data_IF_766162468088
#
_entry.id   IF_766162468088
#
_cell.length_a   1.000
_cell.length_b   1.000
_cell.length_c   1.000
_cell.angle_alpha   90.00
_cell.angle_beta   90.00
_cell.angle_gamma   90.00
#
_symmetry.space_group_name_H-M   'P 1'
#
loop_
_entity.id
_entity.type
_entity.pdbx_description
1 polymer ?
#
# COMPACT_ATOMS: atom_id res chain seq x y z
N UNK A 1 -38.00 -3.50 -19.20
CA UNK A 1 -37.55 -2.91 -17.83
C UNK A 1 -36.87 -3.85 -17.18
N UNK A 2 -36.89 -5.23 -17.17
CA UNK A 2 -36.80 -6.73 -16.97
C UNK A 2 -35.27 -7.23 -17.16
N UNK A 3 -34.98 -6.49 -18.63
CA UNK A 3 -33.33 -6.95 -18.55
C UNK A 3 -32.40 -6.53 -18.14
N UNK A 4 -32.50 -4.89 -17.66
CA UNK A 4 -31.98 -3.47 -16.98
C UNK A 4 -31.38 -4.57 -15.53
N UNK A 5 -32.68 -4.50 -14.52
CA UNK A 5 -32.65 -5.61 -13.33
C UNK A 5 -31.86 -6.76 -13.29
N UNK A 6 -32.15 -7.52 -14.27
CA UNK A 6 -31.52 -9.20 -14.21
C UNK A 6 -30.16 -8.67 -14.75
N UNK A 7 -29.33 -7.67 -15.17
CA UNK A 7 -27.85 -7.67 -15.63
C UNK A 7 -27.17 -6.72 -14.15
N UNK A 8 -28.36 -5.94 -13.55
CA UNK A 8 -27.76 -5.60 -12.31
C UNK A 8 -27.36 -6.53 -11.21
N UNK A 9 -28.63 -7.72 -10.72
CA UNK A 9 -28.43 -8.40 -10.15
C UNK A 9 -27.05 -9.88 -9.99
N UNK A 10 -27.13 -9.87 -11.68
CA UNK A 10 -26.27 -10.65 -12.24
C UNK A 10 -24.72 -10.35 -11.94
N UNK A 11 -24.20 -8.86 -12.48
CA UNK A 11 -23.73 -8.13 -12.04
C UNK A 11 -22.69 -7.85 -10.28
N UNK A 12 -23.93 -7.74 -9.66
CA UNK A 12 -23.84 -7.67 -7.91
C UNK A 12 -23.60 -9.21 -7.80
N UNK A 13 -24.27 -10.18 -7.79
CA UNK A 13 -24.00 -11.42 -7.65
C UNK A 13 -22.04 -11.54 -7.83
N UNK A 14 -22.19 -11.55 -9.40
CA UNK A 14 -20.38 -12.10 -9.80
C UNK A 14 -19.27 -10.87 -8.87
N UNK A 15 -20.20 -9.90 -8.55
CA UNK A 15 -19.02 -8.73 -7.75
C UNK A 15 -18.83 -9.31 -6.48
N UNK A 16 -19.97 -9.58 -5.88
CA UNK A 16 -19.68 -10.90 -4.82
C UNK A 16 -18.87 -11.97 -4.19
N UNK A 17 -18.95 -12.81 -5.36
CA UNK A 17 -18.36 -13.92 -5.89
C UNK A 17 -16.94 -13.67 -5.94
N UNK A 18 -16.27 -12.47 -6.43
CA UNK A 18 -15.42 -12.61 -6.89
C UNK A 18 -14.67 -11.59 -5.99
N UNK A 19 -15.12 -10.47 -5.03
CA UNK A 19 -14.68 -9.90 -3.92
C UNK A 19 -14.59 -10.94 -2.43
N UNK A 20 -15.49 -11.58 -2.37
CA UNK A 20 -15.33 -13.17 -1.21
C UNK A 20 -14.27 -13.51 -1.49
N UNK A 21 -13.89 -14.04 -2.94
CA UNK A 21 -12.39 -14.84 -3.46
C UNK A 21 -11.18 -13.73 -2.93
N UNK A 22 -11.07 -12.88 -3.29
CA UNK A 22 -10.22 -11.85 -3.52
C UNK A 22 -9.98 -11.24 -2.37
N UNK A 23 -10.93 -11.06 -1.31
CA UNK A 23 -10.74 -10.74 0.27
C UNK A 23 -10.48 -11.74 1.29
N UNK A 24 -10.37 -13.20 0.86
CA UNK A 24 -10.43 -14.16 1.87
C UNK A 24 -8.76 -14.43 1.40
N UNK A 25 -8.39 -14.42 0.07
CA UNK A 25 -6.76 -14.39 -0.11
C UNK A 25 -5.79 -13.43 0.44
N UNK A 26 -6.56 -12.08 0.14
CA UNK A 26 -6.13 -10.87 1.00
C UNK A 26 -5.69 -10.63 2.49
N UNK A 27 -6.74 -11.53 3.43
CA UNK A 27 -6.94 -11.61 4.88
C UNK A 27 -5.89 -12.57 5.03
N UNK A 28 -6.01 -13.62 4.32
CA UNK A 28 -5.09 -15.01 4.75
C UNK A 28 -3.37 -14.30 4.11
N UNK A 29 -3.26 -13.55 3.45
CA UNK A 29 -1.82 -13.10 3.56
C UNK A 29 -1.09 -12.41 4.58
N UNK A 30 -1.96 -11.46 5.01
CA UNK A 30 -2.42 -10.62 6.19
C UNK A 30 -2.25 -11.13 7.18
N UNK A 31 -2.95 -11.88 7.38
CA UNK A 31 -2.48 -13.13 8.57
C UNK A 31 -0.73 -13.75 8.77
N UNK A 32 -0.73 -13.85 7.58
CA UNK A 32 0.47 -14.87 7.71
C UNK A 32 1.30 -13.66 8.07
N UNK A 33 1.76 -12.31 7.11
CA UNK A 33 2.31 -11.40 7.17
C UNK A 33 2.71 -10.36 8.77
N UNK A 34 1.31 -10.42 9.42
CA UNK A 34 1.37 -10.19 10.81
C UNK A 34 1.89 -10.99 11.67
N UNK A 35 1.19 -12.55 11.85
CA UNK A 35 2.02 -13.74 12.41
C UNK A 35 3.08 -13.65 12.41
N UNK A 36 3.95 -13.20 11.42
CA UNK A 36 5.48 -13.64 11.26
C UNK A 36 6.05 -12.75 12.20
N UNK A 37 5.18 -10.86 11.60
CA UNK A 37 5.69 -10.27 12.62
C UNK A 37 5.67 -10.12 14.34
N UNK A 38 4.64 -10.61 14.53
CA UNK A 38 4.28 -10.94 16.19
C UNK A 38 5.72 -12.09 16.60
N UNK A 39 5.65 -13.37 15.68
CA UNK A 39 6.64 -14.23 15.66
C UNK A 39 8.34 -13.40 16.23
N UNK A 40 8.44 -12.62 15.20
CA UNK A 40 9.60 -11.28 15.04
C UNK A 40 9.98 -10.72 16.72
N UNK A 41 8.77 -11.00 16.60
CA UNK A 41 8.60 -9.89 18.39
C UNK A 41 8.55 -8.14 18.11
N UNK A 42 8.20 -7.97 16.38
CA UNK A 42 8.07 -6.68 16.25
C UNK A 42 6.53 -6.12 16.35
N UNK A 43 5.49 -6.92 16.98
CA UNK A 43 4.01 -6.57 16.95
C UNK A 43 3.49 -7.58 18.35
N UNK A 44 2.96 -6.95 18.75
CA UNK A 44 2.34 -8.10 20.09
C UNK A 44 1.01 -9.19 19.90
N UNK A 45 1.68 -10.69 20.14
CA UNK A 45 0.84 -11.33 19.79
C UNK A 45 -1.16 -10.78 20.09
N UNK A 46 -0.87 -9.97 21.08
CA UNK A 46 -2.59 -10.14 21.57
C UNK A 46 -3.29 -9.03 20.20
N UNK A 47 -2.79 -8.33 19.44
CA UNK A 47 -3.14 -7.91 18.89
C UNK A 47 -3.19 -7.97 17.31
N UNK A 48 -3.02 -9.27 16.99
CA UNK A 48 -2.88 -9.39 15.77
C UNK A 48 -4.15 -9.32 14.90
N UNK A 49 -5.34 -9.68 15.59
CA UNK A 49 -6.47 -9.86 14.71
C UNK A 49 -7.24 -8.13 14.78
N UNK A 50 -6.80 -7.25 15.94
CA UNK A 50 -7.03 -5.89 15.40
C UNK A 50 -6.11 -5.55 13.92
N UNK A 51 -4.51 -5.77 14.09
CA UNK A 51 -4.09 -5.55 13.45
C UNK A 51 -4.51 -6.01 11.73
N UNK A 52 -4.55 -6.94 12.07
CA UNK A 52 -5.24 -7.54 10.96
C UNK A 52 -6.60 -7.38 10.13
N UNK A 53 -7.62 -7.18 11.07
CA UNK A 53 -8.41 -6.32 10.63
C UNK A 53 -8.41 -4.74 9.95
N UNK A 54 -7.56 -4.07 10.56
CA UNK A 54 -7.12 -2.88 10.36
C UNK A 54 -6.71 -2.40 9.06
N UNK A 55 -5.67 -3.88 8.37
CA UNK A 55 -4.64 -4.06 6.92
C UNK A 55 -5.97 -4.75 6.31
N UNK A 56 -6.88 -5.31 6.39
CA UNK A 56 -7.87 -5.56 5.49
C UNK A 56 -8.17 -4.30 4.97
N UNK A 57 -9.20 -3.58 6.07
CA UNK A 57 -9.68 -2.32 5.70
C UNK A 57 -8.98 -1.31 4.46
N UNK A 58 -7.43 -1.27 5.07
CA UNK A 58 -6.56 -0.37 3.83
C UNK A 58 -6.28 -0.86 2.36
N UNK A 59 -6.72 -2.11 2.12
CA UNK A 59 -6.78 -2.61 0.62
C UNK A 59 -7.98 -3.04 0.39
N UNK A 60 -9.34 -2.29 0.66
CA UNK A 60 -10.56 -2.63 0.96
C UNK A 60 -10.51 -1.72 -1.01
N UNK A 61 -10.18 -0.46 -1.07
CA UNK A 61 -10.28 0.20 -2.27
C UNK A 61 -9.74 -0.53 -3.47
N UNK A 62 -8.96 -1.46 -3.61
CA UNK A 62 -7.97 -1.81 -4.41
C UNK A 62 -8.68 -3.44 -4.64
N UNK A 63 -9.16 -3.81 -3.80
CA UNK A 63 -9.85 -5.31 -3.92
C UNK A 63 -11.39 -5.05 -4.75
N UNK A 64 -11.97 -3.42 -4.11
CA UNK A 64 -13.71 -3.34 -4.66
C UNK A 64 -13.40 -3.21 -6.07
N UNK A 65 -12.44 -2.22 -6.29
CA UNK A 65 -12.06 -1.50 -7.87
C UNK A 65 -11.83 -2.75 -9.13
N UNK A 66 -11.03 -3.75 -8.07
CA UNK A 66 -10.72 -5.00 -9.33
C UNK A 66 -12.03 -5.95 -9.23
N UNK A 67 -12.53 -6.27 -8.33
CA UNK A 67 -13.91 -6.65 -8.34
C UNK A 67 -15.36 -6.31 -9.51
N UNK A 68 -15.34 -4.88 -9.53
CA UNK A 68 -15.91 -4.55 -10.46
C UNK A 68 -15.37 -4.77 -11.77
N UNK A 69 -14.04 -4.55 -11.74
CA UNK A 69 -13.93 -4.90 -13.12
C UNK A 69 -14.49 -6.06 -13.49
N UNK A 70 -13.39 -7.17 -12.79
CA UNK A 70 -13.50 -8.53 -12.75
C UNK A 70 -14.77 -8.89 -12.89
N UNK A 71 -16.10 -8.55 -12.63
CA UNK A 71 -17.32 -8.65 -12.49
C UNK A 71 -18.08 -8.50 -13.47
N UNK A 72 -17.80 -7.33 -14.21
CA UNK A 72 -18.52 -6.53 -15.17
C UNK A 72 -17.93 -7.37 -16.66
N UNK A 73 -16.32 -7.47 -16.48
CA UNK A 73 -15.89 -7.87 -17.66
C UNK A 73 -16.58 -9.52 -17.73
N UNK A 74 -16.60 -10.34 -16.73
CA UNK A 74 -17.30 -11.97 -16.76
C UNK A 74 -18.72 -11.80 -17.17
N UNK A 75 -19.41 -11.08 -16.67
CA UNK A 75 -20.79 -10.39 -16.84
C UNK A 75 -20.65 -10.75 -18.58
N UNK A 76 -20.32 -9.57 -19.27
CA UNK A 76 -20.51 -9.18 -20.52
C UNK A 76 -19.45 -10.06 -21.77
N UNK A 77 -18.90 -10.88 -20.83
CA UNK A 77 -18.22 -12.02 -21.74
C UNK A 77 -18.99 -13.21 -22.37
N UNK A 78 -19.52 -13.23 -21.06
CA UNK A 78 -20.86 -14.63 -21.02
C UNK A 78 -21.47 -14.29 -21.71
N UNK A 79 -22.28 -12.88 -22.04
CA UNK A 79 -23.30 -12.56 -22.63
C UNK A 79 -22.64 -12.57 -24.03
N UNK A 80 -21.71 -12.16 -24.76
CA UNK A 80 -20.69 -12.29 -25.52
C UNK A 80 -20.89 -13.80 -26.27
N UNK A 81 -20.74 -14.96 -25.33
CA UNK A 81 -20.57 -16.32 -25.66
C UNK A 81 -22.00 -17.06 -25.71
N UNK A 82 -23.05 -16.89 -24.76
CA UNK A 82 -24.27 -17.09 -24.97
C UNK A 82 -25.22 -16.67 -26.01
N UNK A 83 -24.52 -15.87 -26.32
CA UNK A 83 -25.11 -14.96 -28.14
C UNK A 83 -26.15 -14.41 -27.98
N UNK A 84 -26.24 -14.11 -26.70
CA UNK A 84 -27.61 -12.70 -26.00
C UNK A 84 -26.97 -11.63 -27.14
N UNK A 85 -25.61 -11.27 -26.66
CA UNK A 85 -25.02 -10.15 -27.35
C UNK A 85 -25.31 -9.65 -29.22
N UNK A 86 -24.52 -10.82 -29.58
CA UNK A 86 -24.54 -11.16 -31.25
C UNK A 86 -25.95 -11.07 -31.66
N UNK A 87 -27.02 -11.16 -31.08
CA UNK A 87 -28.70 -11.44 -31.38
C UNK A 87 -29.30 -10.11 -31.30
N UNK A 88 -28.71 -9.25 -29.94
CA UNK A 88 -29.24 -7.93 -29.65
C UNK A 88 -28.41 -7.16 -31.21
N UNK A 89 -27.36 -7.35 -31.31
CA UNK A 89 -26.90 -6.59 -32.17
C UNK A 89 -27.28 -6.81 -33.52
N UNK A 90 -27.64 -7.26 -33.93
CA UNK A 90 -28.03 -8.09 -35.16
C UNK A 90 -29.49 -8.04 -35.56
N UNK A 91 -30.46 -8.05 -34.46
CA UNK A 91 -31.61 -7.68 -34.70
C UNK A 91 -32.59 -6.07 -34.67
N UNK A 92 -31.38 -5.55 -34.46
CA UNK A 92 -32.13 -4.10 -34.29
C UNK A 92 -31.43 -2.84 -33.84
N UNK A 93 -29.96 -2.96 -33.91
CA UNK A 93 -29.19 -2.20 -33.49
C UNK A 93 -29.07 -1.17 -32.16
N UNK A 94 -29.28 -2.23 -31.50
CA UNK A 94 -28.62 -1.77 -30.19
C UNK A 94 -26.89 -1.41 -30.02
N UNK A 95 -26.75 -0.30 -29.99
CA UNK A 95 -25.32 -0.44 -30.12
C UNK A 95 -24.23 -0.72 -28.38
N UNK A 96 -23.28 -0.68 -28.64
CA UNK A 96 -22.63 -1.53 -27.31
C UNK A 96 -22.28 -0.33 -26.14
N UNK A 97 -22.48 1.00 -26.51
CA UNK A 97 -23.19 2.01 -25.76
C UNK A 97 -24.34 1.84 -24.82
N UNK A 98 -25.52 1.17 -25.18
CA UNK A 98 -26.50 1.00 -24.66
C UNK A 98 -26.56 0.14 -23.11
N UNK A 99 -25.18 -0.71 -22.50
CA UNK A 99 -24.44 -1.15 -21.81
C UNK A 99 -24.01 -0.08 -21.21
N UNK A 100 -23.74 0.49 -21.31
CA UNK A 100 -22.42 1.66 -20.26
C UNK A 100 -23.57 2.34 -19.16
N UNK A 101 -25.19 2.61 -19.87
CA UNK A 101 -25.95 2.94 -18.58
C UNK A 101 -26.58 1.32 -17.29
N UNK A 102 -26.75 0.45 -17.73
CA UNK A 102 -26.73 -0.95 -17.16
C UNK A 102 -25.76 -0.92 -15.77
N UNK A 103 -24.28 -0.96 -16.80
CA UNK A 103 -23.08 -1.67 -15.77
C UNK A 103 -23.05 0.05 -15.07
N UNK A 104 -23.13 1.35 -15.40
CA UNK A 104 -22.89 2.25 -14.43
C UNK A 104 -23.59 2.34 -13.43
N UNK A 105 -25.19 1.83 -13.48
CA UNK A 105 -25.92 1.89 -12.31
C UNK A 105 -25.50 0.73 -11.37
N UNK A 106 -24.76 -0.11 -11.80
CA UNK A 106 -24.16 -1.36 -10.99
C UNK A 106 -23.13 -0.36 -10.43
N UNK A 107 -22.51 0.02 -10.88
CA UNK A 107 -20.72 0.73 -10.51
C UNK A 107 -20.65 2.01 -9.56
N UNK A 108 -21.77 2.65 -10.19
CA UNK A 108 -21.76 3.94 -9.23
C UNK A 108 -21.87 4.16 -7.86
N UNK A 109 -22.70 3.12 -7.07
CA UNK A 109 -23.10 2.98 -5.83
C UNK A 109 -21.59 2.17 -5.04
N UNK A 110 -20.88 1.53 -5.66
CA UNK A 110 -19.32 1.08 -5.27
C UNK A 110 -18.53 1.83 -5.88
N UNK A 111 -18.66 2.45 -6.57
CA UNK A 111 -17.86 3.59 -6.81
C UNK A 111 -17.32 4.59 -5.52
N UNK A 112 -18.78 5.05 -5.31
CA UNK A 112 -18.89 6.09 -4.08
C UNK A 112 -18.69 4.89 -2.72
N UNK A 113 -18.74 3.70 -2.96
CA UNK A 113 -18.30 2.76 -1.35
C UNK A 113 -16.91 3.22 -1.31
N UNK A 114 -16.28 3.08 -2.73
CA UNK A 114 -14.92 3.03 -2.83
C UNK A 114 -14.27 4.12 -2.27
N UNK A 115 -14.96 5.52 -2.82
CA UNK A 115 -14.27 6.63 -2.63
C UNK A 115 -14.23 7.12 -1.29
N UNK A 116 -15.94 6.61 -0.81
CA UNK A 116 -15.64 6.98 0.80
C UNK A 116 -14.16 6.07 2.13
N UNK A 117 -14.56 4.94 1.20
CA UNK A 117 -13.15 4.16 1.98
C UNK A 117 -12.12 4.39 2.05
N UNK A 118 -11.97 4.95 0.75
CA UNK A 118 -10.32 5.27 0.35
C UNK A 118 -10.34 6.78 1.07
N UNK A 119 -11.13 7.65 1.51
CA UNK A 119 -10.88 9.31 2.04
C UNK A 119 -10.94 8.94 3.10
N UNK A 120 -12.00 8.23 3.98
CA UNK A 120 -12.38 8.11 5.27
C UNK A 120 -11.71 6.87 6.06
N UNK A 121 -12.18 5.76 5.47
CA UNK A 121 -11.98 4.35 6.53
C UNK A 121 -10.84 4.46 6.06
N UNK A 122 -9.58 4.00 5.04
CA UNK A 122 -8.14 3.69 5.00
C UNK A 122 -7.37 4.90 5.98
N UNK A 123 -7.42 5.83 5.64
CA UNK A 123 -6.30 7.04 6.67
C UNK A 123 -6.89 6.57 8.61
N UNK A 124 -8.42 6.43 8.49
CA UNK A 124 -8.83 6.21 9.81
C UNK A 124 -7.79 4.83 10.12
N UNK A 125 -8.05 3.55 9.37
CA UNK A 125 -7.06 2.21 9.93
C UNK A 125 -5.86 2.41 9.75
N UNK A 126 -5.15 3.38 8.97
CA UNK A 126 -3.57 3.05 9.05
C UNK A 126 -3.61 3.79 10.54
N UNK A 127 -3.96 5.18 10.82
CA UNK A 127 -4.03 5.27 11.76
C UNK A 127 -3.96 4.86 13.50
N UNK A 128 -4.86 3.82 13.29
CA UNK A 128 -5.10 2.46 14.49
C UNK A 128 -3.93 1.52 14.09
N UNK A 129 -3.47 1.33 12.93
CA UNK A 129 -2.34 0.42 12.79
C UNK A 129 -0.99 1.35 13.42
N UNK A 130 -0.86 2.45 13.48
CA UNK A 130 0.24 3.58 13.92
C UNK A 130 0.04 3.35 15.24
N UNK A 131 -1.10 3.84 15.99
CA UNK A 131 -1.28 3.96 17.37
C UNK A 131 -0.97 2.65 17.93
N UNK A 132 -1.22 0.89 17.73
CA UNK A 132 -1.05 0.14 18.05
C UNK A 132 0.31 -0.05 18.14
N UNK A 133 0.97 -0.01 17.38
CA UNK A 133 2.71 -0.03 17.11
C UNK A 133 3.34 0.93 17.94
N UNK A 134 2.90 2.30 18.20
CA UNK A 134 3.48 2.96 18.74
C UNK A 134 3.02 2.76 20.16
N UNK A 135 1.65 2.51 20.68
CA UNK A 135 1.72 1.73 22.15
C UNK A 135 2.38 0.47 22.52
N UNK A 136 2.89 -0.13 21.52
CA UNK A 136 3.98 -1.50 21.36
C UNK A 136 5.06 -1.19 21.99
N UNK A 137 5.88 -0.45 21.21
CA UNK A 137 6.93 0.00 21.53
C UNK A 137 7.14 0.76 22.56
N UNK A 138 6.15 1.76 23.27
CA UNK A 138 6.09 2.22 24.46
C UNK A 138 5.76 1.36 25.82
N UNK A 139 5.57 0.27 25.35
CA UNK A 139 5.25 -1.00 26.64
C UNK A 139 6.44 -2.17 26.64
N UNK A 140 7.12 -1.73 25.36
CA UNK A 140 8.51 -2.51 24.83
C UNK A 140 9.46 -2.19 25.90
N UNK A 141 9.47 -0.41 25.56
CA UNK A 141 10.94 0.09 26.28
C UNK A 141 10.80 0.04 27.50
N UNK A 142 9.65 -0.58 28.27
CA UNK A 142 9.94 -0.89 29.86
C UNK A 142 10.21 -2.10 29.77
N UNK A 143 9.75 -3.66 29.11
CA UNK A 143 9.74 -4.53 29.09
C UNK A 143 11.24 -5.02 28.70
N UNK A 144 11.48 -4.65 27.40
CA UNK A 144 13.07 -4.83 27.23
C UNK A 144 14.71 -4.67 28.26
N UNK A 145 14.10 -3.79 29.13
CA UNK A 145 15.09 -4.01 30.38
C UNK A 145 14.75 -5.43 30.86
N UNK A 146 14.87 -6.91 30.16
CA UNK A 146 15.06 -7.91 30.73
C UNK A 146 16.73 -7.71 31.55
N UNK A 147 16.65 -8.16 32.92
CA UNK A 147 18.28 -8.55 33.14
C UNK A 147 18.61 -10.02 32.44
N UNK A 148 19.89 -9.87 32.27
CA UNK A 148 20.76 -11.48 31.27
C UNK A 148 20.05 -11.25 29.90
N UNK A 149 20.14 -10.39 29.43
CA UNK A 149 20.24 -10.31 27.97
C UNK A 149 20.42 -9.42 27.03
N UNK A 150 21.36 -9.21 26.05
CA UNK A 150 21.45 -8.44 24.71
C UNK A 150 20.38 -8.01 24.36
N UNK A 151 20.24 -6.59 24.41
CA UNK A 151 19.27 -5.59 23.79
C UNK A 151 19.33 -4.70 22.63
N UNK A 152 19.07 -5.12 21.22
CA UNK A 152 19.73 -4.06 20.18
C UNK A 152 18.79 -2.85 20.34
N UNK A 153 19.18 -1.81 19.49
CA UNK A 153 18.63 -0.61 19.75
C UNK A 153 19.01 0.14 17.99
N UNK A 154 18.24 1.24 17.75
CA UNK A 154 18.89 1.39 16.53
C UNK A 154 19.24 1.06 15.05
N UNK A 155 18.72 -0.18 15.08
CA UNK A 155 18.68 -0.97 13.84
C UNK A 155 20.16 -1.77 14.23
N UNK A 156 20.41 -2.38 15.21
CA UNK A 156 21.51 -3.12 14.95
C UNK A 156 22.80 -2.05 15.39
N UNK A 157 22.55 -1.12 15.12
CA UNK A 157 24.06 0.37 15.46
C UNK A 157 24.61 -0.24 17.49
N UNK A 158 23.14 -0.08 18.32
CA UNK A 158 23.93 0.01 19.55
C UNK A 158 23.23 -1.26 20.22
N UNK A 159 24.36 -2.04 20.98
CA UNK A 159 23.73 -2.80 21.73
C UNK A 159 24.11 -2.89 23.33
N UNK A 160 22.99 -3.29 24.19
CA UNK A 160 23.26 -2.55 25.73
C UNK A 160 23.18 -4.09 26.57
N UNK A 161 23.50 -4.64 27.47
CA UNK A 161 23.60 -5.43 28.40
C UNK A 161 23.45 -4.99 30.06
N UNK A 162 22.09 -5.17 30.21
CA UNK A 162 22.32 -4.55 31.61
C UNK A 162 21.94 -6.30 33.05
N UNK A 163 22.98 -6.45 33.37
CA UNK A 163 22.31 -7.88 34.57
C UNK A 163 21.49 -8.00 35.33
N UNK A 164 21.13 -6.71 36.10
CA UNK A 164 20.24 -6.54 37.48
C UNK A 164 19.35 -5.08 36.79
N UNK A 165 18.14 -5.27 36.96
CA UNK A 165 17.23 -4.00 37.32
C UNK A 165 16.49 -4.15 38.45
N UNK A 166 16.40 -3.32 39.27
CA UNK A 166 15.80 -2.83 40.58
C UNK A 166 13.95 -3.25 39.86
N UNK A 167 13.21 -3.72 41.05
CA UNK A 167 11.74 -3.65 41.17
C UNK A 167 10.84 -2.95 40.25
N UNK A 168 11.58 -0.99 40.53
CA UNK A 168 11.02 -0.11 40.34
C UNK A 168 11.10 0.33 38.70
N UNK A 169 12.15 -0.82 38.41
CA UNK A 169 13.21 0.18 36.84
C UNK A 169 13.38 1.06 37.06
N UNK A 170 14.22 1.73 38.32
CA UNK A 170 14.72 2.64 38.27
C UNK A 170 16.18 2.79 37.97
N UNK A 171 16.92 1.39 39.00
CA UNK A 171 18.40 1.43 38.90
C UNK A 171 18.50 -0.11 38.13
N UNK A 172 20.01 0.07 37.64
CA UNK A 172 20.37 -0.74 36.39
C UNK A 172 21.66 -0.83 37.70
N UNK A 173 22.50 -2.39 37.25
CA UNK A 173 23.75 -2.82 37.79
C UNK A 173 24.41 -3.49 36.52
N UNK A 174 25.81 -3.22 36.29
CA UNK A 174 26.98 -3.73 35.50
C UNK A 174 26.13 -3.43 34.05
N UNK A 175 26.02 -2.33 33.60
CA UNK A 175 25.78 -2.01 32.33
C UNK A 175 26.81 -2.09 31.25
N UNK A 176 26.58 -2.61 30.54
CA UNK A 176 27.29 -2.61 28.91
C UNK A 176 26.81 -2.06 27.53
N UNK A 177 27.49 -1.38 26.99
CA UNK A 177 26.77 -0.49 25.86
C UNK A 177 27.65 -0.75 24.71
N UNK A 178 27.61 -1.05 23.56
CA UNK A 178 28.37 -0.88 22.13
C UNK A 178 27.70 -0.41 21.42
N UNK A 179 28.19 1.02 20.66
CA UNK A 179 27.61 1.68 19.86
C UNK A 179 28.68 1.90 18.96
N UNK A 180 28.24 1.00 17.54
CA UNK A 180 29.30 1.50 16.20
C UNK A 180 28.59 2.90 15.50
N UNK A 181 29.50 3.48 15.48
CA UNK A 181 29.18 4.73 14.43
C UNK A 181 30.42 5.21 13.83
N UNK A 182 29.96 4.30 12.00
CA UNK A 182 30.44 4.26 10.80
C UNK A 182 31.84 3.55 11.35
N UNK A 183 32.71 4.14 11.39
CA UNK A 183 34.36 3.93 11.73
C UNK A 183 34.96 3.76 13.09
N UNK A 184 33.69 4.12 13.85
CA UNK A 184 34.29 3.76 15.17
C UNK A 184 33.27 3.42 16.06
N UNK A 185 33.97 2.23 16.82
CA UNK A 185 33.34 1.85 17.79
C UNK A 185 33.31 2.25 19.13
N UNK A 186 32.87 2.88 20.18
CA UNK A 186 32.39 3.34 21.11
C UNK A 186 32.18 1.91 22.16
N UNK A 187 32.37 1.17 23.17
CA UNK A 187 32.13 0.32 24.64
C UNK A 187 31.97 1.50 25.82
N UNK A 188 31.06 1.00 26.11
CA UNK A 188 30.99 1.74 27.87
C UNK A 188 30.20 0.85 29.12
N UNK A 189 31.31 0.71 29.90
CA UNK A 189 31.10 -0.15 30.97
C UNK A 189 30.52 0.35 32.23
N UNK A 190 29.32 0.51 33.17
CA UNK A 190 29.29 1.16 34.40
C UNK A 190 28.85 -0.04 35.41
N UNK A 191 29.70 0.59 36.65
CA UNK A 191 28.78 -0.27 37.59
C UNK A 191 27.50 -0.87 38.29
N UNK A 192 26.79 1.18 37.88
CA UNK A 192 25.63 0.94 37.99
C UNK A 192 24.92 2.43 37.30
N UNK A 193 23.52 2.08 36.81
CA UNK A 193 23.12 2.81 36.76
C UNK A 193 21.50 3.72 36.52
N UNK A 194 20.75 4.70 36.82
CA UNK A 194 19.39 5.15 36.84
C UNK A 194 18.99 6.03 36.25
N UNK A 195 17.89 5.63 35.82
CA UNK A 195 17.10 6.00 34.84
C UNK A 195 16.36 7.49 34.68
N UNK A 196 16.37 8.14 34.65
CA UNK A 196 15.97 9.30 34.95
C UNK A 196 14.97 9.90 33.52
N UNK A 197 13.46 10.78 33.81
CA UNK A 197 12.51 10.95 32.98
C UNK A 197 12.76 12.43 33.22
N UNK A 198 13.00 13.26 31.91
CA UNK A 198 13.12 14.57 31.97
C UNK A 198 11.68 14.95 31.93
N UNK A 199 10.94 16.39 32.76
CA UNK A 199 9.39 16.74 32.22
C UNK A 199 9.12 16.78 30.88
N UNK A 200 10.27 17.07 30.34
CA UNK A 200 9.86 16.91 28.22
C UNK A 200 10.18 15.52 27.74
N UNK A 201 9.53 14.73 28.55
CA UNK A 201 9.83 13.21 28.43
C UNK A 201 10.79 12.28 27.34
N UNK A 202 12.14 13.05 27.83
CA UNK A 202 13.37 12.61 27.69
C UNK A 202 14.32 11.55 28.45
N UNK A 203 14.15 10.28 28.21
CA UNK A 203 14.76 9.73 29.23
C UNK A 203 16.56 9.71 29.26
N UNK A 204 17.05 9.44 30.03
CA UNK A 204 18.79 9.07 29.93
C UNK A 204 18.81 8.37 31.03
N UNK A 205 19.81 7.20 30.65
CA UNK A 205 20.59 6.53 32.06
C UNK A 205 21.53 7.41 32.43
N UNK A 206 21.98 7.67 33.74
CA UNK A 206 22.90 8.51 34.17
C UNK A 206 23.55 7.20 34.93
N UNK A 207 24.97 6.78 33.79
CA UNK A 207 26.15 5.69 34.75
C UNK A 207 26.50 6.47 35.50
N UNK A 208 27.22 5.38 36.64
CA UNK A 208 27.56 5.30 37.57
C UNK A 208 29.26 4.80 37.41
N UNK A 209 30.20 5.42 37.74
CA UNK A 209 31.35 4.23 38.38
C UNK A 209 31.85 3.62 36.65
N UNK A 210 32.14 4.00 35.55
CA UNK A 210 32.31 3.17 35.05
C UNK A 210 33.61 3.87 33.55
N UNK A 211 34.05 3.05 33.07
CA UNK A 211 35.08 3.33 31.79
C UNK A 211 33.70 3.28 29.91
N UNK A 212 34.45 3.88 29.43
CA UNK A 212 34.70 3.60 27.81
C UNK A 212 35.94 3.92 27.13
N UNK A 213 35.69 3.27 26.51
CA UNK A 213 36.22 2.96 25.22
C UNK A 213 36.44 3.66 23.85
N UNK A 214 37.00 4.29 23.85
CA UNK A 214 36.69 4.52 22.37
C UNK A 214 38.06 3.88 21.36
N UNK A 215 37.48 2.80 19.91
CA UNK A 215 38.40 3.05 19.08
C UNK A 215 38.29 3.62 17.83
N UNK A 216 39.11 4.45 16.84
CA UNK A 216 39.42 4.56 16.10
C UNK A 216 39.92 3.98 14.54
N UNK A 217 38.94 3.88 13.79
CA UNK A 217 39.43 2.40 12.73
C UNK A 217 40.37 2.80 11.61
N UNK A 218 41.00 4.35 12.45
CA UNK A 218 41.45 4.97 11.20
C UNK A 218 43.18 4.65 11.56
N UNK A 219 43.28 3.68 10.93
CA UNK A 219 45.41 3.25 10.75
C UNK A 219 46.02 2.84 11.89
N UNK A 220 45.51 3.83 13.01
CA UNK A 220 46.31 3.54 14.34
C UNK A 220 45.25 2.92 15.14
N UNK A 221 45.80 1.96 15.71
CA UNK A 221 45.21 1.02 16.91
C UNK A 221 45.48 1.87 18.48
N UNK A 222 45.02 2.73 18.06
CA UNK A 222 45.03 3.74 19.60
C UNK A 222 43.53 3.72 20.30
N UNK A 223 43.69 3.03 21.50
CA UNK A 223 42.40 2.87 22.33
C UNK A 223 42.48 4.06 23.48
N UNK A 224 41.34 4.80 22.97
CA UNK A 224 41.62 5.99 24.37
C UNK A 224 40.01 5.13 25.32
N UNK A 225 40.62 5.22 26.67
CA UNK A 225 40.04 4.44 27.53
C UNK A 225 39.75 6.37 28.64
N UNK A 226 38.22 6.61 28.67
CA UNK A 226 37.81 7.41 29.62
C UNK A 226 37.52 7.08 31.17
N UNK A 227 37.72 7.05 32.37
CA UNK A 227 37.07 7.00 33.72
C UNK A 227 36.03 7.69 33.68
N UNK A 228 34.82 7.45 34.20
CA UNK A 228 33.70 8.37 34.73
C UNK A 228 33.36 8.19 35.91
N UNK A 229 33.01 9.45 36.55
CA UNK A 229 32.28 9.07 38.40
C UNK A 229 30.88 9.04 37.20
N UNK A 230 30.41 9.95 36.52
CA UNK A 230 29.10 9.81 36.17
C UNK A 230 28.96 10.04 34.74
N UNK A 231 28.39 9.30 33.49
CA UNK A 231 28.17 9.38 32.20
C UNK A 231 26.57 9.52 31.69
N UNK A 232 26.12 10.25 31.33
CA UNK A 232 24.55 10.46 30.87
C UNK A 232 24.42 10.06 29.80
N UNK A 233 23.48 8.77 29.28
CA UNK A 233 23.24 8.41 27.28
C UNK A 233 21.78 8.32 27.76
N UNK A 234 21.73 9.74 26.69
CA UNK A 234 20.66 9.30 25.81
C UNK A 234 19.39 8.31 25.59
N UNK A 235 18.86 7.32 25.81
CA UNK A 235 18.27 6.07 25.41
C UNK A 235 17.10 6.53 24.39
N UNK A 236 16.75 8.07 24.35
CA UNK A 236 15.80 8.05 22.66
C UNK A 236 15.21 9.48 23.11
N UNK A 237 14.65 10.28 22.62
CA UNK A 237 13.72 11.21 22.54
C UNK A 237 12.42 10.82 22.18
N UNK A 238 11.37 11.68 23.10
CA UNK A 238 10.12 11.53 22.75
C UNK A 238 10.02 12.52 21.57
N UNK A 239 11.54 13.31 21.30
CA UNK A 239 11.21 14.12 19.83
C UNK A 239 11.65 14.12 18.49
N UNK A 240 12.40 13.11 19.10
CA UNK A 240 12.68 12.14 17.91
C UNK A 240 11.56 11.29 16.93
N UNK A 241 10.72 10.88 18.03
CA UNK A 241 9.54 9.84 17.85
C UNK A 241 8.90 10.59 17.29
N UNK A 242 8.49 12.61 17.62
CA UNK A 242 7.78 13.10 17.12
C UNK A 242 8.06 14.08 15.86
N UNK A 243 9.25 13.39 15.41
CA UNK A 243 10.17 13.90 14.34
C UNK A 243 9.98 12.16 13.20
N UNK A 244 8.78 11.37 13.99
CA UNK A 244 8.20 10.42 13.07
C UNK A 244 7.65 10.53 11.89
N UNK A 245 7.60 11.11 11.05
CA UNK A 245 7.00 11.01 9.65
C UNK A 245 5.74 11.87 10.06
N UNK A 246 5.26 13.16 9.81
CA UNK A 246 3.83 13.51 9.72
C UNK A 246 3.05 12.46 9.02
N UNK A 247 3.04 11.23 9.39
CA UNK A 247 2.20 9.81 8.63
C UNK A 247 1.16 10.42 7.83
N UNK A 248 1.04 11.62 6.96
CA UNK A 248 0.80 11.76 5.70
C UNK A 248 -0.52 11.02 5.52
N UNK A 249 -0.42 9.16 5.31
CA UNK A 249 -1.17 8.37 5.13
C UNK A 249 -2.25 8.12 6.30
N UNK A 250 -1.99 8.65 7.12
CA UNK A 250 -3.08 8.92 8.66
C UNK A 250 -3.92 10.15 8.72
N UNK A 251 -3.74 11.02 8.00
CA UNK A 251 -4.00 12.54 8.03
C UNK A 251 -5.87 12.57 7.63
N UNK A 252 -6.56 13.23 7.76
CA UNK A 252 -7.63 13.59 7.38
C UNK A 252 -7.78 14.09 6.17
N UNK A 253 -8.72 13.76 4.90
CA UNK A 253 -8.37 14.66 3.81
C UNK A 253 -8.73 16.38 4.28
N UNK A 254 -9.22 16.86 5.00
CA UNK A 254 -9.33 17.82 4.79
C UNK A 254 -7.97 18.84 5.63
N UNK A 255 -7.30 17.98 6.10
CA UNK A 255 -6.11 18.43 6.59
C UNK A 255 -4.83 18.37 5.40
N UNK A 256 -4.78 17.44 4.63
CA UNK A 256 -4.48 17.36 3.18
C UNK A 256 -4.23 18.30 2.32
N UNK A 257 -5.57 18.84 2.28
CA UNK A 257 -6.15 20.23 1.52
C UNK A 257 -5.50 21.48 2.00
N UNK A 258 -5.29 21.58 3.26
CA UNK A 258 -5.04 22.60 3.92
C UNK A 258 -3.23 23.19 3.94
N UNK A 259 -2.65 21.89 4.38
CA UNK A 259 -1.06 21.85 4.31
C UNK A 259 -0.44 22.23 3.15
N UNK A 260 -0.82 21.51 2.03
CA UNK A 260 -0.50 21.73 0.91
C UNK A 260 0.88 21.23 0.69
N UNK A 261 1.75 20.46 0.87
CA UNK A 261 2.94 19.92 0.52
C UNK A 261 2.90 19.48 -0.09
N UNK A 262 3.93 18.63 -0.99
CA UNK A 262 4.23 17.68 -1.99
C UNK A 262 3.45 16.24 -1.75
N UNK A 263 4.39 16.12 -0.36
CA UNK A 263 3.76 14.39 0.30
C UNK A 263 1.90 14.38 0.21
N UNK A 264 1.87 16.28 1.24
CA UNK A 264 -0.07 16.11 1.40
C UNK A 264 -1.00 15.96 -0.30
N UNK A 265 -0.06 16.42 -1.15
CA UNK A 265 -0.93 16.69 -2.66
C UNK A 265 -0.62 15.05 -3.18
N UNK A 266 0.45 14.14 -3.18
CA UNK A 266 1.02 13.24 -3.50
C UNK A 266 -0.25 12.18 -3.03
N UNK A 267 -0.38 12.04 -1.67
CA UNK A 267 -1.42 11.29 -0.76
C UNK A 267 -2.74 11.54 -1.00
N UNK A 268 -3.06 12.76 -0.90
CA UNK A 268 -4.45 13.31 -1.68
C UNK A 268 -4.90 12.63 -3.11
N UNK A 269 -3.78 12.52 -4.33
CA UNK A 269 -4.06 11.78 -5.69
C UNK A 269 -4.28 10.52 -5.36
N UNK A 270 -3.24 10.01 -4.25
CA UNK A 270 -3.35 8.41 -4.51
C UNK A 270 -4.63 8.09 -3.79
N UNK A 271 -5.78 9.10 -2.76
CA UNK A 271 -7.14 8.43 -2.75
C UNK A 271 -8.32 9.16 -3.45
N UNK A 272 -8.06 10.19 -4.28
CA UNK A 272 -9.01 10.20 -5.35
C UNK A 272 -8.54 9.52 -6.90
N UNK A 273 -7.57 8.53 -6.62
CA UNK A 273 -7.13 7.79 -8.04
C UNK A 273 -8.11 6.38 -7.84
N UNK A 274 -8.45 5.92 -6.75
CA UNK A 274 -8.71 4.80 -6.54
C UNK A 274 -10.84 4.90 -6.95
N UNK A 275 -11.57 5.99 -6.45
CA UNK A 275 -12.96 5.79 -7.31
C UNK A 275 -12.99 6.25 -9.01
N UNK A 276 -11.75 7.05 -9.09
CA UNK A 276 -11.65 6.88 -10.37
C UNK A 276 -11.08 6.12 -11.04
N UNK A 277 -10.57 4.93 -10.80
CA UNK A 277 -9.95 3.85 -11.49
C UNK A 277 -11.27 2.69 -11.36
N UNK A 278 -11.94 2.63 -10.50
CA UNK A 278 -13.11 2.23 -10.37
C UNK A 278 -13.83 2.15 -10.87
N UNK A 279 -14.16 4.01 -11.40
CA UNK A 279 -14.82 4.20 -12.68
C UNK A 279 -14.39 3.75 -14.26
N UNK A 280 -13.24 3.92 -14.33
CA UNK A 280 -12.68 3.93 -15.36
C UNK A 280 -12.64 2.48 -15.74
N UNK A 281 -12.09 1.77 -14.94
CA UNK A 281 -12.36 0.57 -15.27
C UNK A 281 -13.52 -0.47 -15.62
N UNK A 282 -14.20 0.20 -14.48
CA UNK A 282 -15.51 -0.49 -14.91
C UNK A 282 -16.05 -0.33 -16.44
N UNK A 283 -15.88 0.98 -17.41
CA UNK A 283 -16.61 0.95 -18.58
C UNK A 283 -15.67 0.39 -19.59
N UNK A 284 -14.36 0.25 -18.99
CA UNK A 284 -13.16 -0.90 -19.69
C UNK A 284 -13.24 -1.82 -20.00
N UNK A 285 -13.49 -2.27 -18.93
CA UNK A 285 -14.49 -3.79 -19.20
C UNK A 285 -15.58 -4.10 -20.26
N UNK A 286 -16.57 -3.22 -20.28
CA UNK A 286 -17.65 -2.96 -21.78
C UNK A 286 -16.53 -3.66 -23.17
N UNK A 287 -15.92 -2.97 -23.69
CA UNK A 287 -15.07 -2.88 -24.95
C UNK A 287 -13.86 -3.86 -24.76
N UNK A 288 -13.58 -4.44 -23.60
CA UNK A 288 -12.39 -5.93 -23.12
C UNK A 288 -13.00 -6.64 -23.34
N UNK A 289 -14.53 -6.90 -22.85
CA UNK A 289 -15.21 -8.03 -22.80
C UNK A 289 -15.41 -8.84 -24.42
N UNK A 290 -15.34 -8.24 -25.29
CA UNK A 290 -15.19 -8.52 -26.61
C UNK A 290 -13.81 -9.79 -26.96
N UNK A 291 -14.22 -10.68 -26.85
CA UNK A 291 -13.25 -11.40 -27.35
C UNK A 291 -13.58 -12.74 -28.09
N UNK A 292 -12.71 -13.40 -29.10
CA UNK A 292 -12.77 -14.12 -29.89
C UNK A 292 -13.24 -15.59 -29.29
N UNK A 293 -14.62 -16.20 -29.86
CA UNK A 293 -14.95 -17.16 -29.00
C UNK A 293 -14.04 -18.37 -28.66
N UNK A 294 -12.88 -18.11 -30.02
CA UNK A 294 -11.68 -19.32 -29.73
C UNK A 294 -10.35 -19.18 -28.92
N UNK A 295 -10.42 -17.97 -28.22
CA UNK A 295 -8.81 -17.55 -27.62
C UNK A 295 -9.34 -17.83 -25.76
N UNK A 296 -10.00 -18.34 -25.69
CA UNK A 296 -10.52 -18.82 -24.28
C UNK A 296 -10.98 -17.55 -23.07
N UNK A 297 -11.89 -17.81 -21.99
CA UNK A 297 -12.00 -17.02 -21.08
C UNK A 297 -10.43 -16.37 -20.14
N UNK A 298 -9.55 -17.35 -20.38
CA UNK A 298 -8.53 -16.99 -19.21
C UNK A 298 -7.90 -16.04 -19.74
N UNK A 299 -7.25 -15.93 -21.17
CA UNK A 299 -6.65 -14.91 -21.64
C UNK A 299 -7.21 -13.54 -20.90
N UNK A 300 -8.57 -13.40 -21.43
CA UNK A 300 -9.06 -12.07 -21.14
C UNK A 300 -9.25 -11.68 -19.50
N UNK A 301 -9.18 -12.85 -19.14
CA UNK A 301 -9.15 -12.52 -17.56
C UNK A 301 -7.52 -12.32 -17.20
N UNK A 302 -6.97 -12.74 -17.70
CA UNK A 302 -5.48 -12.69 -17.49
C UNK A 302 -4.97 -10.93 -17.89
N UNK A 303 -5.31 -10.48 -18.94
CA UNK A 303 -5.43 -9.54 -19.53
C UNK A 303 -5.50 -8.45 -18.65
N UNK A 304 -6.86 -8.94 -18.34
CA UNK A 304 -7.56 -7.60 -17.10
C UNK A 304 -6.86 -7.57 -16.01
N UNK A 305 -6.55 -8.94 -15.51
CA UNK A 305 -5.30 -8.40 -14.02
C UNK A 305 -4.21 -7.89 -14.52
N UNK A 306 -4.32 -7.72 -15.32
CA UNK A 306 -2.84 -7.18 -16.13
C UNK A 306 -2.78 -5.50 -16.20
N UNK A 307 -3.50 -5.41 -16.68
CA UNK A 307 -4.29 -3.84 -16.87
C UNK A 307 -4.54 -3.69 -15.43
N UNK A 308 -4.96 -4.02 -14.98
CA UNK A 308 -5.10 -3.61 -13.52
C UNK A 308 -3.92 -3.38 -12.75
N UNK A 309 -3.10 -4.48 -12.35
CA UNK A 309 -1.21 -3.76 -12.29
C UNK A 309 -1.13 -2.93 -12.85
N UNK A 310 -0.99 -2.63 -14.30
CA UNK A 310 -0.42 -1.27 -14.54
C UNK A 310 -0.85 -0.23 -14.16
N UNK A 311 -2.03 -0.23 -14.13
CA UNK A 311 -3.39 0.47 -13.46
C UNK A 311 -2.19 1.23 -12.10
N UNK A 312 -2.58 0.25 -11.50
CA UNK A 312 -1.91 0.60 -9.89
C UNK A 312 -0.23 0.95 -10.02
N UNK A 313 0.36 0.44 -10.72
CA UNK A 313 2.32 1.10 -11.00
C UNK A 313 1.98 2.32 -11.55
N UNK A 314 0.54 2.60 -12.26
CA UNK A 314 0.67 4.00 -12.94
C UNK A 314 0.49 4.94 -11.84
N UNK A 315 -0.39 4.76 -10.37
CA UNK A 315 -0.86 5.59 -9.10
C UNK A 315 0.46 5.33 -8.80
N UNK A 316 1.39 4.56 -7.98
CA UNK A 316 2.21 4.89 -7.79
C UNK A 316 3.43 5.24 -8.23
N UNK A 317 3.53 5.31 -9.26
CA UNK A 317 4.74 6.40 -10.21
C UNK A 317 4.23 7.71 -9.86
N UNK A 318 2.79 7.88 -10.56
CA UNK A 318 2.06 9.23 -10.12
C UNK A 318 2.11 9.72 -8.79
N UNK A 319 2.12 8.95 -7.33
CA UNK A 319 2.15 9.54 -6.42
C UNK A 319 4.40 10.05 -6.12
N UNK A 320 4.60 8.99 -6.70
CA UNK A 320 6.24 9.32 -6.36
C UNK A 320 6.88 10.76 -7.19
N UNK A 321 6.18 10.61 -8.58
CA UNK A 321 6.57 12.07 -9.04
C UNK A 321 6.17 13.57 -8.50
N UNK A 322 4.98 13.19 -7.89
CA UNK A 322 4.54 14.34 -6.87
C UNK A 322 5.35 14.21 -5.82
N UNK A 323 5.62 13.25 -4.91
CA UNK A 323 6.53 13.76 -4.00
C UNK A 323 7.63 14.09 -4.34
N UNK A 324 8.64 14.20 -5.50
CA UNK A 324 9.58 14.28 -5.60
C UNK A 324 9.29 15.86 -6.80
N UNK A 325 8.19 16.37 -6.83
CA UNK A 325 7.85 17.62 -7.62
C UNK A 325 8.24 17.62 -8.87
N UNK A 326 8.94 16.43 -9.65
CA UNK A 326 8.68 16.16 -11.07
C UNK A 326 7.40 16.73 -11.75
N UNK A 327 6.14 16.45 -11.16
CA UNK A 327 5.00 16.86 -12.25
C UNK A 327 4.20 17.35 -10.65
N UNK A 328 3.31 18.49 -11.28
CA UNK A 328 1.97 18.93 -10.74
C UNK A 328 1.06 18.03 -10.42
N UNK A 329 0.56 18.23 -9.29
CA UNK A 329 -0.86 17.29 -8.61
C UNK A 329 -1.79 16.34 -10.04
N UNK A 330 -2.53 18.18 -10.30
CA UNK A 330 -3.23 17.83 -11.20
C UNK A 330 -2.77 17.29 -12.53
N UNK A 331 -2.17 17.38 -13.12
CA UNK A 331 -1.30 16.86 -14.36
C UNK A 331 -1.17 15.50 -13.90
N UNK A 332 -0.67 14.91 -12.83
CA UNK A 332 -0.41 13.64 -12.80
C UNK A 332 -2.09 13.26 -12.38
N UNK A 333 -2.88 13.02 -11.83
CA UNK A 333 -4.17 13.05 -11.44
C UNK A 333 -4.93 12.58 -13.15
N UNK A 334 -5.06 14.21 -13.61
CA UNK A 334 -5.60 13.83 -15.18
C UNK A 334 -4.73 13.29 -16.31
N UNK A 335 -3.31 13.54 -16.24
CA UNK A 335 -2.82 12.63 -17.10
C UNK A 335 -3.12 11.18 -17.15
N UNK A 336 -2.81 10.54 -16.04
CA UNK A 336 -3.16 8.74 -15.34
C UNK A 336 -4.51 8.52 -16.23
N UNK A 337 -5.57 8.97 -15.38
CA UNK A 337 -7.15 8.70 -15.40
C UNK A 337 -7.44 8.98 -16.92
N UNK A 338 -6.98 10.11 -17.19
CA UNK A 338 -7.37 10.89 -18.76
C UNK A 338 -6.63 9.29 -19.82
N UNK A 339 -5.66 9.31 -19.75
CA UNK A 339 -4.98 8.56 -20.45
C UNK A 339 -5.90 6.97 -20.89
N UNK A 340 -6.07 6.19 -19.51
CA UNK A 340 -7.10 5.03 -19.28
C UNK A 340 -8.42 5.55 -20.04
N UNK A 341 -9.42 6.95 -19.65
CA UNK A 341 -10.50 6.97 -20.23
C UNK A 341 -10.33 7.17 -21.99
N UNK A 342 -9.27 8.14 -22.09
CA UNK A 342 -8.97 8.07 -24.07
C UNK A 342 -9.40 6.15 -24.22
N UNK A 343 -7.92 5.73 -24.07
CA UNK A 343 -8.11 4.58 -24.24
C UNK A 343 -9.32 4.04 -24.30
N UNK A 344 -10.37 3.66 -23.57
CA UNK A 344 -11.54 3.35 -23.21
C UNK A 344 -11.86 4.21 -24.20
N UNK A 345 -12.07 4.89 -24.42
CA UNK A 345 -13.06 5.70 -25.51
C UNK A 345 -12.82 5.27 -27.18
N UNK A 346 -11.57 5.34 -27.38
CA UNK A 346 -10.75 4.58 -28.71
C UNK A 346 -11.72 3.43 -28.90
N UNK A 347 -11.58 2.48 -27.60
CA UNK A 347 -12.17 1.31 -27.98
C UNK A 347 -13.80 0.65 -28.32
N UNK A 348 -14.26 1.89 -27.48
CA UNK A 348 -15.61 1.66 -28.02
C UNK A 348 -15.64 2.26 -29.49
N UNK A 349 -15.24 3.45 -29.73
CA UNK A 349 -15.08 4.02 -31.17
C UNK A 349 -14.97 2.97 -32.21
N UNK A 350 -13.43 2.50 -31.86
CA UNK A 350 -13.41 1.10 -32.50
C UNK A 350 -14.75 0.04 -32.27
N UNK A 351 -15.47 -0.37 -31.63
CA UNK A 351 -15.88 -1.32 -31.55
C UNK A 351 -17.48 -1.39 -32.29
N UNK A 352 -17.79 0.01 -31.91
CA UNK A 352 -18.93 0.43 -32.37
C UNK A 352 -19.22 1.01 -33.95
N UNK A 353 -18.03 1.29 -34.55
CA UNK A 353 -18.34 1.97 -35.98
C UNK A 353 -17.57 0.41 -36.71
N UNK A 354 -17.28 -0.71 -35.91
CA UNK A 354 -16.57 -2.03 -36.78
C UNK A 354 -15.50 -1.38 -37.80
N UNK A 355 -15.36 -0.37 -38.33
CA UNK A 355 -14.94 -0.05 -39.45
C UNK A 355 -13.36 -0.23 -38.64
N UNK A 356 -12.55 -0.65 -40.22
CA UNK A 356 -10.98 -0.47 -39.92
C UNK A 356 -10.30 0.81 -39.76
N UNK A 357 -10.59 1.23 -38.49
CA UNK A 357 -9.67 2.37 -38.37
C UNK A 357 -8.02 2.61 -39.11
N UNK A 358 -7.63 1.39 -39.03
CA UNK A 358 -6.50 1.26 -39.85
C UNK A 358 -6.72 1.15 -41.63
N UNK A 359 -6.04 2.11 -41.80
CA UNK A 359 -5.59 1.70 -43.76
C UNK A 359 -5.11 0.24 -43.76
N UNK A 360 -6.35 -0.31 -45.31
CA UNK A 360 -5.87 -1.05 -45.71
C UNK A 360 -4.74 -1.60 -46.10
N UNK A 361 -3.73 -0.55 -46.42
CA UNK A 361 -2.24 -0.64 -46.59
C UNK A 361 -1.47 -0.85 -45.25
N UNK A 362 -2.06 -0.32 -43.80
CA UNK A 362 -1.24 -0.38 -43.10
C UNK A 362 -1.74 -2.07 -42.25
N UNK A 363 -2.42 -2.47 -42.33
CA UNK A 363 -3.42 -3.55 -42.41
C UNK A 363 -2.83 -4.69 -43.24
N UNK A 364 -2.15 -4.73 -44.03
CA UNK A 364 -1.62 -5.87 -45.13
C UNK A 364 0.12 -5.57 -44.63
N UNK A 365 0.38 -4.35 -44.22
CA UNK A 365 2.01 -4.03 -43.88
C UNK A 365 2.62 -5.86 -43.20
N UNK A 366 2.10 -6.13 -42.11
CA UNK A 366 2.17 -7.77 -41.37
C UNK A 366 2.47 -8.48 -42.35
N UNK A 367 1.22 -8.88 -42.96
CA UNK A 367 1.29 -9.82 -44.35
C UNK A 367 2.04 -9.46 -45.72
N UNK A 368 3.04 -8.57 -46.14
CA UNK A 368 3.94 -8.10 -46.92
C UNK A 368 4.85 -8.03 -46.05
N UNK A 369 4.92 -8.29 -45.17
CA UNK A 369 6.29 -8.32 -44.35
C UNK A 369 6.99 -9.95 -44.00
N UNK A 370 5.95 -10.67 -43.30
CA UNK A 370 6.14 -11.73 -42.85
C UNK A 370 5.40 -13.03 -44.26
N UNK A 371 4.67 -12.37 -45.24
CA UNK A 371 4.09 -13.40 -45.78
C UNK A 371 5.11 -13.88 -47.17
N UNK A 372 6.46 -13.41 -47.11
CA UNK A 372 7.07 -13.75 -48.34
C UNK A 372 7.38 -15.37 -47.52
N UNK A 373 7.25 -16.53 -47.56
CA UNK A 373 7.91 -17.85 -48.06
C UNK A 373 6.98 -18.75 -47.74
N UNK A 374 5.68 -18.84 -49.17
CA UNK A 374 5.46 -20.64 -48.84
C UNK A 374 4.73 -20.78 -50.51
N UNK A 375 5.90 -20.51 -51.72
CA UNK A 375 5.01 -21.00 -52.90
C UNK A 375 6.02 -22.10 -52.88
#
# INVERSE_FOLDING_TARGET
MIFKRLLVNELASSAGGVFTVLFSVVVTIGLVTILGQAAGGSVDSRSVFELMAYSSFTNLPALLSLSIFIAVLMVMMRSWQDSEMPVWFSSGGLSLLRWIAPVLRFALPMIVLVGVISIAVTPWAKGQIERTAQQFEQRDDVNRIAPGRFIETMGGRRIFFIEEVSADGSHVKNVFMSEQNGESEIIVRAESGEVKATPKGERYVVLKNGRRYDTSRAGDAAWRVTEFETYEIRIGTRAEQAYISRDVETMTFEKLVSLNTPQDKAEMVWRLCWPLAAFNLALLAIPLSYTNPRAGRSMSLILAVLIFILYLNGISVSESWIKTEKVNWLVALVGLNGTVALLTALLFVRRVYMQRWVPLWLSELPYKLFGRDKA
#
